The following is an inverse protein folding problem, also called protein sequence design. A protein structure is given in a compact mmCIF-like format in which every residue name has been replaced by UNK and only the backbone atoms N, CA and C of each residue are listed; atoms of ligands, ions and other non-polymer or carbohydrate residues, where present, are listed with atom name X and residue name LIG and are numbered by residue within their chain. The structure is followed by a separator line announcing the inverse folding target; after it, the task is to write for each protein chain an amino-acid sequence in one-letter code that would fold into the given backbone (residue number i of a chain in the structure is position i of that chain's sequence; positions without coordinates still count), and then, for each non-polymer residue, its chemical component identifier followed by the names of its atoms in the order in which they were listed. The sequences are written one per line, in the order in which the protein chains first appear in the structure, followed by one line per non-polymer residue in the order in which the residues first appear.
data_IF_910076057484
#
_entry.id   IF_910076057484
#
_cell.length_a   1.000
_cell.length_b   1.000
_cell.length_c   1.000
_cell.angle_alpha   90.00
_cell.angle_beta   90.00
_cell.angle_gamma   90.00
#
_symmetry.space_group_name_H-M   'P 1'
#
loop_
_entity.id
_entity.type
_entity.pdbx_description
1 polymer ?
#
# COMPACT_ATOMS: atom_id res chain seq x y z
N UNK A 1 30.01 -38.25 -12.61
CA UNK A 1 30.41 -38.26 -10.94
C UNK A 1 29.14 -37.13 -10.33
N UNK A 2 28.66 -37.77 -9.09
CA UNK A 2 27.76 -36.76 -8.58
C UNK A 2 28.84 -36.68 -7.17
N UNK A 3 29.49 -35.28 -7.23
CA UNK A 3 30.04 -34.60 -5.74
C UNK A 3 29.31 -35.42 -4.64
N UNK A 4 30.23 -35.44 -3.45
CA UNK A 4 29.69 -35.51 -2.01
C UNK A 4 28.80 -34.64 -1.43
N UNK A 5 29.05 -33.57 -2.37
CA UNK A 5 28.36 -31.98 -1.99
C UNK A 5 27.10 -32.00 -2.82
N UNK A 6 26.27 -33.17 -3.43
CA UNK A 6 25.00 -33.60 -3.77
C UNK A 6 24.09 -33.95 -2.73
N UNK A 7 24.43 -34.24 -1.72
CA UNK A 7 23.56 -34.93 -0.81
C UNK A 7 23.01 -33.90 0.44
N UNK A 8 21.73 -33.77 -0.13
CA UNK A 8 20.76 -33.09 0.44
C UNK A 8 20.40 -32.96 1.73
N UNK A 9 20.69 -33.87 2.21
CA UNK A 9 19.72 -34.40 3.83
C UNK A 9 21.23 -33.57 4.56
N UNK A 10 22.34 -33.31 4.47
CA UNK A 10 23.35 -32.48 4.84
C UNK A 10 23.18 -31.11 4.67
N UNK A 11 22.71 -30.33 4.10
CA UNK A 11 22.04 -28.78 4.12
C UNK A 11 22.15 -28.18 5.25
N UNK A 12 23.09 -27.33 5.22
CA UNK A 12 22.59 -26.48 6.87
C UNK A 12 22.29 -25.12 6.52
N UNK A 13 21.07 -24.55 6.98
CA UNK A 13 20.40 -23.47 6.54
C UNK A 13 21.23 -22.01 6.26
N UNK A 14 21.00 -21.34 5.44
CA UNK A 14 21.94 -20.36 4.82
C UNK A 14 20.86 -18.94 4.66
N UNK A 15 21.17 -18.05 4.13
CA UNK A 15 20.05 -16.68 3.59
C UNK A 15 19.01 -17.14 2.81
N UNK A 16 19.43 -17.71 1.75
CA UNK A 16 18.33 -18.54 0.50
C UNK A 16 17.92 -19.53 0.66
N UNK A 17 18.20 -20.66 1.93
CA UNK A 17 17.93 -21.66 2.20
C UNK A 17 17.04 -22.41 3.75
N UNK A 18 16.28 -22.17 3.67
CA UNK A 18 15.26 -22.26 5.50
C UNK A 18 14.50 -23.37 5.24
N UNK A 19 14.95 -24.47 6.32
CA UNK A 19 14.47 -25.95 6.38
C UNK A 19 12.91 -25.79 6.89
N UNK A 20 12.03 -26.51 7.01
CA UNK A 20 11.08 -26.60 7.62
C UNK A 20 10.75 -28.20 8.14
N UNK A 21 10.35 -28.05 9.18
CA UNK A 21 9.94 -29.75 9.40
C UNK A 21 8.32 -29.81 9.24
N UNK A 22 8.51 -31.54 9.16
CA UNK A 22 6.70 -31.60 8.63
C UNK A 22 5.71 -30.94 9.72
N UNK A 23 5.63 -30.87 11.05
CA UNK A 23 5.14 -30.48 12.45
C UNK A 23 4.65 -28.81 11.22
N UNK A 24 5.79 -27.96 11.73
CA UNK A 24 5.55 -26.88 10.77
C UNK A 24 4.70 -26.05 9.74
N UNK A 25 5.22 -27.53 8.55
CA UNK A 25 4.38 -27.27 7.21
C UNK A 25 2.63 -27.60 7.51
N UNK A 26 2.63 -28.73 8.19
CA UNK A 26 1.02 -28.83 8.43
C UNK A 26 0.37 -27.95 9.71
N UNK A 27 1.13 -27.62 10.50
CA UNK A 27 0.58 -26.75 11.16
C UNK A 27 -0.10 -25.01 10.73
N UNK A 28 0.17 -24.84 9.40
CA UNK A 28 -0.04 -23.91 8.52
C UNK A 28 -1.63 -24.05 7.80
N UNK A 29 -2.08 -22.90 7.97
CA UNK A 29 -3.67 -23.18 7.32
C UNK A 29 -3.76 -23.71 5.94
N UNK A 30 -4.63 -24.85 5.70
CA UNK A 30 -4.40 -25.74 4.75
C UNK A 30 -3.18 -26.22 4.06
N UNK A 31 -2.20 -26.83 5.09
CA UNK A 31 -1.06 -27.11 4.84
C UNK A 31 -0.34 -26.95 3.20
N UNK A 32 -0.22 -24.70 3.91
CA UNK A 32 -0.07 -24.24 2.38
C UNK A 32 1.75 -24.32 2.21
N UNK A 33 1.80 -24.72 1.38
CA UNK A 33 3.43 -24.84 0.70
C UNK A 33 4.05 -23.32 0.05
N UNK A 34 3.15 -22.39 -0.20
CA UNK A 34 3.49 -21.15 -0.52
C UNK A 34 4.41 -20.29 0.34
N UNK A 35 5.58 -20.48 0.67
CA UNK A 35 6.46 -19.76 1.94
C UNK A 35 7.18 -18.90 1.47
N UNK A 36 7.30 -17.75 1.52
CA UNK A 36 8.30 -16.83 1.42
C UNK A 36 9.03 -16.66 3.01
N UNK A 37 10.22 -16.77 2.68
CA UNK A 37 11.00 -16.92 4.53
C UNK A 37 12.22 -15.59 3.98
N UNK A 38 12.09 -14.86 2.70
CA UNK A 38 13.49 -14.14 2.83
C UNK A 38 12.30 -13.05 2.35
N UNK A 39 12.59 -11.84 3.66
CA UNK A 39 12.07 -10.53 3.04
C UNK A 39 12.88 -10.19 2.54
N UNK A 40 12.58 -9.49 1.00
CA UNK A 40 13.07 -8.14 0.69
C UNK A 40 13.71 -6.81 1.46
N UNK A 41 14.15 -6.51 1.82
CA UNK A 41 14.59 -5.02 2.86
C UNK A 41 13.62 -3.94 1.68
N UNK A 42 13.74 -3.65 0.25
CA UNK A 42 12.91 -2.38 -0.07
C UNK A 42 11.54 -2.64 0.34
N UNK A 43 10.85 -3.75 0.77
CA UNK A 43 9.65 -3.65 0.96
C UNK A 43 9.21 -3.82 2.61
N UNK A 44 10.52 -2.65 3.28
CA UNK A 44 10.06 -2.18 4.19
C UNK A 44 9.07 -0.93 4.62
N UNK A 45 8.31 -0.52 3.60
CA UNK A 45 6.91 0.64 3.65
C UNK A 45 6.07 0.16 4.67
N UNK A 46 6.09 -1.63 4.45
CA UNK A 46 5.08 -1.49 5.15
C UNK A 46 4.78 -2.13 6.84
N UNK A 47 6.06 -2.41 7.33
CA UNK A 47 6.54 -2.61 8.42
C UNK A 47 6.59 -1.20 9.29
N UNK A 48 7.38 -0.20 8.76
CA UNK A 48 7.50 0.92 8.82
C UNK A 48 6.40 1.72 8.69
N UNK A 49 4.88 1.70 8.56
CA UNK A 49 4.12 2.24 8.76
C UNK A 49 3.86 3.25 9.72
N UNK A 50 3.47 4.74 9.81
CA UNK A 50 2.84 5.45 11.10
C UNK A 50 1.68 4.52 11.69
N UNK A 51 1.43 5.27 13.23
CA UNK A 51 0.40 4.58 13.81
C UNK A 51 -0.91 5.03 12.60
N UNK A 52 -2.03 3.80 12.59
CA UNK A 52 -3.15 4.09 11.54
C UNK A 52 -3.69 5.30 11.86
N UNK A 53 -3.82 6.25 13.20
CA UNK A 53 -4.25 7.61 12.83
C UNK A 53 -3.92 8.37 12.18
N UNK A 54 -2.48 8.52 12.33
CA UNK A 54 -1.52 9.37 11.90
C UNK A 54 -1.38 9.04 9.99
N UNK A 55 -1.72 7.98 9.49
CA UNK A 55 -1.93 7.86 8.42
C UNK A 55 -2.81 8.29 7.93
N UNK A 56 -4.20 8.12 8.42
CA UNK A 56 -5.51 8.33 8.08
C UNK A 56 -5.27 9.87 8.21
N UNK A 57 -4.87 11.10 8.88
CA UNK A 57 -4.67 12.19 9.14
C UNK A 57 -3.86 12.95 7.90
N UNK A 58 -2.94 12.05 7.41
CA UNK A 58 -2.59 12.64 6.85
C UNK A 58 -3.21 12.30 5.15
N UNK A 59 -3.58 10.89 4.85
CA UNK A 59 -4.67 10.80 3.89
C UNK A 59 -5.66 11.96 3.76
N UNK A 60 -6.23 12.18 4.85
CA UNK A 60 -7.55 13.36 4.61
C UNK A 60 -6.63 14.65 4.33
N UNK A 61 -5.66 15.05 4.32
CA UNK A 61 -4.99 16.33 4.12
C UNK A 61 -4.61 16.75 3.02
N UNK A 62 -4.07 15.09 2.74
CA UNK A 62 -3.77 14.99 0.87
C UNK A 62 -4.59 15.46 -0.10
N UNK A 63 -5.73 14.40 0.44
CA UNK A 63 -7.46 14.80 -0.09
C UNK A 63 -7.96 15.96 -0.51
N UNK A 64 -7.80 16.67 0.80
CA UNK A 64 -8.18 17.55 0.88
C UNK A 64 -7.88 18.64 0.20
N UNK A 65 -6.17 19.25 0.10
CA UNK A 65 -5.37 19.75 -1.11
C UNK A 65 -5.67 19.46 -2.57
N UNK A 66 -5.82 18.29 -2.87
CA UNK A 66 -6.36 17.93 -3.60
C UNK A 66 -7.34 18.27 -4.50
N UNK A 67 -8.39 18.38 -3.61
CA UNK A 67 -10.00 18.60 -3.85
C UNK A 67 -9.86 20.36 -3.94
N UNK A 68 -9.00 21.16 -3.46
CA UNK A 68 -8.70 22.38 -3.51
C UNK A 68 -8.11 22.99 -5.03
N UNK A 69 -7.02 21.98 -4.82
CA UNK A 69 -6.40 22.39 -6.71
C UNK A 69 -7.54 22.19 -7.66
N UNK A 70 -8.33 20.95 -8.02
CA UNK A 70 -9.69 20.66 -8.59
C UNK A 70 -10.57 21.63 -8.30
N UNK A 71 -10.96 22.08 -7.58
CA UNK A 71 -11.93 23.43 -7.67
C UNK A 71 -11.37 24.89 -8.14
N UNK A 72 -10.22 24.89 -7.88
CA UNK A 72 -9.73 25.95 -8.76
C UNK A 72 -9.61 26.01 -10.11
N UNK A 73 -9.42 24.53 -10.60
CA UNK A 73 -9.29 24.58 -12.02
C UNK A 73 -10.21 24.53 -12.43
N UNK A 74 -11.64 24.31 -11.51
CA UNK A 74 -13.20 23.96 -12.29
C UNK A 74 -13.43 25.65 -12.51
N UNK A 75 -13.02 26.14 -11.45
CA UNK A 75 -13.19 27.65 -11.41
C UNK A 75 -12.51 28.36 -12.84
N UNK A 76 -11.33 28.25 -12.83
CA UNK A 76 -10.43 28.76 -13.89
C UNK A 76 -11.19 28.42 -15.52
N UNK A 77 -11.65 27.13 -15.87
CA UNK A 77 -12.22 26.26 -16.93
C UNK A 77 -13.87 27.10 -17.10
N UNK A 78 -14.55 27.15 -15.90
CA UNK A 78 -15.95 27.90 -16.27
C UNK A 78 -15.82 29.58 -16.14
N UNK A 79 -15.01 30.18 -15.62
CA UNK A 79 -14.69 31.45 -16.29
C UNK A 79 -13.91 31.41 -18.00
N UNK A 80 -12.77 30.87 -18.26
CA UNK A 80 -12.51 30.55 -19.64
C UNK A 80 -13.57 30.61 -20.34
N UNK A 81 -14.87 29.64 -20.14
CA UNK A 81 -16.00 29.27 -20.76
C UNK A 81 -17.03 30.30 -21.36
N UNK A 82 -16.65 31.71 -20.05
CA UNK A 82 -18.00 33.23 -19.94
C UNK A 82 -18.62 32.64 -19.25
N UNK A 83 -18.81 31.70 -18.53
CA UNK A 83 -19.78 31.43 -17.72
C UNK A 83 -19.98 31.95 -16.43
N UNK A 84 -19.96 33.18 -16.70
CA UNK A 84 -19.83 34.44 -15.41
C UNK A 84 -20.55 33.89 -14.25
N UNK A 85 -20.66 34.37 -12.91
CA UNK A 85 -21.32 33.72 -11.45
C UNK A 85 -22.84 34.29 -11.87
N UNK A 86 -23.69 32.67 -12.35
CA UNK A 86 -25.07 33.18 -12.00
C UNK A 86 -25.33 33.66 -10.30
N UNK A 87 -25.44 34.43 -9.89
CA UNK A 87 -25.69 35.77 -9.31
C UNK A 87 -27.24 35.13 -8.78
N UNK A 88 -27.56 33.84 -8.03
CA UNK A 88 -28.85 33.14 -7.93
C UNK A 88 -29.38 34.78 -6.19
N UNK A 89 -30.02 35.39 -7.28
CA UNK A 89 -30.53 36.36 -6.00
C UNK A 89 -31.82 35.72 -4.99
N UNK A 90 -31.13 35.64 -4.14
CA UNK A 90 -31.99 35.57 -2.77
C UNK A 90 -33.22 36.72 -2.79
N UNK A 91 -34.87 36.08 -2.64
CA UNK A 91 -36.02 36.91 -2.89
C UNK A 91 -35.93 37.94 -1.94
N UNK A 92 -36.11 38.84 -2.26
CA UNK A 92 -36.46 40.65 -1.12
C UNK A 92 -37.94 39.88 -0.60
N UNK A 93 -37.75 39.46 0.98
CA UNK A 93 -39.13 39.41 1.29
C UNK A 93 -39.72 41.00 1.82
N UNK A 94 -40.50 41.08 1.59
CA UNK A 94 -41.39 42.26 1.92
C UNK A 94 -41.27 42.65 3.51
#
# INVERSE_FOLDING_TARGET
MRSEDDDRSKRVETERFKAYTYEELTARDKANLDITWLRDPSLDDADNLPAPEVLAAEIVEDLQAALEEFAAIAETLQQARGEGPTAEAAPVAD
#
